data_IF_784496859128
#
_entry.id   IF_784496859128
#
_cell.length_a   1.000
_cell.length_b   1.000
_cell.length_c   1.000
_cell.angle_alpha   90.00
_cell.angle_beta   90.00
_cell.angle_gamma   90.00
#
_symmetry.space_group_name_H-M   'P 1'
#
loop_
_entity.id
_entity.type
_entity.pdbx_description
1 polymer ?
#
# COMPACT_ATOMS: atom_id res chain seq x y z
N UNK A 1 18.71 -7.12 -12.66
CA UNK A 1 16.97 -6.81 -12.24
C UNK A 1 16.55 -5.89 -11.51
N UNK A 2 15.81 -4.99 -11.56
CA UNK A 2 15.41 -4.48 -10.53
C UNK A 2 14.67 -4.37 -9.52
N UNK A 3 15.65 -4.44 -8.16
CA UNK A 3 14.88 -5.01 -7.20
C UNK A 3 13.66 -3.97 -6.48
N UNK A 4 12.63 -4.51 -6.19
CA UNK A 4 12.21 -3.52 -5.02
C UNK A 4 11.50 -4.46 -3.84
N UNK A 5 11.01 -3.38 -2.67
CA UNK A 5 10.97 -3.79 -1.31
C UNK A 5 9.50 -2.75 -0.93
N UNK A 6 8.57 -2.86 0.08
CA UNK A 6 7.57 -2.46 0.45
C UNK A 6 8.25 -1.79 1.96
N UNK A 7 8.04 -0.85 2.18
CA UNK A 7 8.52 -0.57 3.49
C UNK A 7 7.31 0.16 4.39
N UNK A 8 7.17 -0.47 5.47
CA UNK A 8 5.96 0.73 6.25
C UNK A 8 7.03 1.96 6.98
N UNK A 9 6.04 3.05 7.03
CA UNK A 9 6.85 3.77 7.29
C UNK A 9 7.04 4.22 8.64
N UNK A 10 5.86 3.43 9.49
CA UNK A 10 6.29 3.92 11.02
C UNK A 10 7.61 2.53 11.30
N UNK A 11 7.53 1.18 10.88
CA UNK A 11 8.76 0.28 10.57
C UNK A 11 9.82 0.69 10.29
N UNK A 12 9.71 1.34 9.36
CA UNK A 12 11.03 2.21 8.55
C UNK A 12 11.91 3.71 9.59
N UNK A 13 11.53 4.06 10.11
CA UNK A 13 11.78 5.21 10.93
C UNK A 13 12.23 4.21 12.48
N UNK A 14 12.18 3.24 12.37
CA UNK A 14 12.61 2.25 13.20
C UNK A 14 13.88 1.40 13.06
N UNK A 15 14.15 1.35 11.98
CA UNK A 15 15.49 1.09 11.23
C UNK A 15 16.42 2.05 10.58
N UNK A 16 17.32 2.27 11.57
CA UNK A 16 18.84 3.06 10.75
C UNK A 16 18.97 2.71 9.17
N UNK A 17 19.05 1.88 8.69
CA UNK A 17 19.42 1.38 7.84
C UNK A 17 18.69 1.69 6.60
N UNK A 18 17.62 2.16 6.64
CA UNK A 18 16.16 2.48 5.77
C UNK A 18 16.34 4.15 5.40
N UNK A 19 16.60 4.52 4.53
CA UNK A 19 16.20 5.80 3.83
C UNK A 19 14.93 6.31 4.19
N UNK A 20 14.97 7.23 4.63
CA UNK A 20 12.98 7.44 4.62
C UNK A 20 12.44 8.56 3.42
N UNK A 21 13.98 8.97 3.44
CA UNK A 21 13.57 10.32 2.48
C UNK A 21 12.56 9.67 0.77
N UNK A 22 11.70 10.15 0.62
CA UNK A 22 11.11 10.77 -0.15
C UNK A 22 12.23 11.05 -1.31
N UNK A 23 12.11 9.97 -2.35
CA UNK A 23 12.99 10.32 -3.92
C UNK A 23 11.78 11.84 -4.44
N UNK A 24 12.11 12.76 -4.84
CA UNK A 24 11.84 14.22 -5.28
C UNK A 24 11.15 13.35 -7.19
N UNK A 25 10.11 13.99 -7.61
CA UNK A 25 9.52 12.99 -8.68
C UNK A 25 10.29 13.61 -9.90
N UNK A 26 11.19 14.07 -9.71
CA UNK A 26 12.13 14.84 -11.26
C UNK A 26 13.15 14.13 -11.22
N UNK A 27 13.88 13.22 -9.95
CA UNK A 27 15.22 12.69 -9.88
C UNK A 27 14.86 10.84 -10.40
N UNK A 28 13.44 10.83 -10.50
CA UNK A 28 12.88 9.39 -10.46
C UNK A 28 13.25 8.98 -12.04
N UNK A 29 13.57 7.72 -11.93
CA UNK A 29 13.59 7.02 -13.21
C UNK A 29 12.60 5.93 -13.51
N UNK A 30 12.20 5.61 -12.42
CA UNK A 30 11.37 4.38 -12.51
C UNK A 30 10.06 4.70 -12.63
N UNK A 31 8.37 3.77 -13.46
CA UNK A 31 7.73 3.95 -13.81
C UNK A 31 6.85 4.39 -12.76
N UNK A 32 5.31 4.83 -13.15
CA UNK A 32 4.59 5.76 -12.13
C UNK A 32 3.75 4.53 -11.79
N UNK A 33 3.70 3.38 -12.60
CA UNK A 33 2.89 2.17 -12.28
C UNK A 33 3.86 0.91 -10.73
N UNK A 34 2.56 0.11 -10.35
CA UNK A 34 3.15 -0.69 -9.80
C UNK A 34 3.48 -2.13 -10.58
N UNK A 35 4.22 -2.84 -9.88
CA UNK A 35 4.48 -4.01 -10.41
C UNK A 35 3.57 -4.82 -10.15
N UNK A 36 3.36 -5.89 -10.54
CA UNK A 36 2.00 -6.75 -10.04
C UNK A 36 2.97 -7.43 -8.80
N UNK A 37 3.99 -7.49 -8.61
CA UNK A 37 5.07 -8.07 -7.17
C UNK A 37 4.53 -7.28 -6.34
N UNK A 38 4.89 -5.81 -6.45
CA UNK A 38 4.32 -4.53 -5.72
C UNK A 38 3.23 -4.72 -5.08
N UNK A 39 2.67 -4.79 -6.36
CA UNK A 39 0.91 -4.59 -5.97
C UNK A 39 0.17 -6.34 -4.74
N UNK A 40 1.16 -7.61 -5.16
CA UNK A 40 0.77 -8.26 -4.07
C UNK A 40 1.23 -7.99 -2.95
N UNK A 41 2.47 -7.79 -2.76
CA UNK A 41 3.16 -7.29 -1.09
C UNK A 41 2.34 -6.01 -0.84
N UNK A 42 2.03 -5.11 -1.11
CA UNK A 42 1.30 -4.24 -0.90
C UNK A 42 0.24 -4.74 0.21
N UNK A 43 -0.66 -5.70 -0.74
CA UNK A 43 -1.70 -6.13 -0.34
C UNK A 43 -1.75 -7.11 0.95
N UNK A 44 -0.17 -7.55 0.55
CA UNK A 44 -0.27 -9.21 2.01
C UNK A 44 0.11 -8.51 3.11
N UNK A 45 1.15 -7.25 3.01
CA UNK A 45 1.45 -6.55 4.46
C UNK A 45 -0.06 -5.48 4.90
N UNK A 46 -0.51 -5.02 3.81
CA UNK A 46 -2.18 -4.69 4.35
C UNK A 46 -2.94 -5.23 4.88
N UNK A 47 -3.17 -6.43 4.48
CA UNK A 47 -4.11 -7.33 4.93
C UNK A 47 -3.59 -7.73 6.29
N UNK A 48 -2.34 -8.43 6.32
CA UNK A 48 -1.79 -8.32 7.62
C UNK A 48 -2.23 -7.62 8.79
N UNK A 49 -1.72 -6.13 8.56
CA UNK A 49 -1.87 -5.07 9.13
C UNK A 49 -3.24 -4.96 9.80
N UNK A 50 -4.75 -4.90 9.19
CA UNK A 50 -5.96 -5.07 8.99
C UNK A 50 -5.69 -6.46 10.05
N UNK A 51 -5.56 -7.46 9.80
CA UNK A 51 -5.90 -8.64 10.59
C UNK A 51 -5.35 -8.69 11.61
N UNK A 52 -4.24 -8.10 12.04
CA UNK A 52 -3.93 -7.98 13.72
C UNK A 52 -4.32 -7.12 14.37
N UNK A 53 -5.16 -5.80 13.44
CA UNK A 53 -5.74 -4.87 14.24
C UNK A 53 -4.50 -3.18 14.47
N UNK A 54 -3.61 -3.18 13.91
CA UNK A 54 -2.01 -2.61 13.80
C UNK A 54 -2.29 -1.89 12.09
N UNK A 55 -3.20 -2.16 11.47
CA UNK A 55 -3.86 -1.32 10.74
C UNK A 55 -4.38 0.69 10.92
N UNK A 56 -3.20 1.51 10.52
CA UNK A 56 -3.21 3.20 10.80
C UNK A 56 -4.84 3.27 9.92
N UNK A 57 -5.70 3.32 10.42
CA UNK A 57 -7.06 4.30 10.30
C UNK A 57 -6.71 5.66 10.11
N UNK A 58 -6.93 6.30 9.15
CA UNK A 58 -6.74 8.07 9.16
C UNK A 58 -8.07 8.60 9.06
N UNK A 59 -8.49 9.92 9.55
CA UNK A 59 -9.50 10.30 9.64
C UNK A 59 -9.23 11.60 8.85
N UNK A 60 -9.83 11.08 7.80
CA UNK A 60 -9.80 12.04 5.88
C UNK A 60 -11.34 12.94 6.32
N UNK A 61 -11.11 13.78 6.76
CA UNK A 61 -11.96 15.46 6.88
C UNK A 61 -13.15 15.11 5.62
N UNK A 62 -13.31 14.32 4.87
CA UNK A 62 -14.26 14.65 3.70
C UNK A 62 -14.73 13.30 3.19
N UNK A 63 -15.56 12.80 3.20
CA UNK A 63 -16.72 11.54 2.95
C UNK A 63 -16.43 10.49 2.31
N UNK A 64 -14.94 9.94 2.51
CA UNK A 64 -14.79 8.64 2.15
C UNK A 64 -14.91 7.49 3.31
N UNK A 65 -15.32 6.30 3.16
CA UNK A 65 -15.96 5.50 4.44
C UNK A 65 -14.21 4.60 3.90
N UNK A 66 -13.78 5.16 5.67
CA UNK A 66 -12.63 3.66 5.49
C UNK A 66 -12.91 2.48 5.51
N UNK A 67 -11.95 1.24 4.95
CA UNK A 67 -12.68 -0.24 4.95
C UNK A 67 -12.96 -0.60 6.02
N UNK A 68 -12.11 -0.60 6.77
CA UNK A 68 -12.54 -0.45 8.20
C UNK A 68 -13.93 -0.26 8.91
N UNK A 69 -14.28 1.07 8.78
CA UNK A 69 -15.67 1.64 9.22
C UNK A 69 -16.88 1.00 8.48
N UNK A 70 -16.42 -0.03 7.27
CA UNK A 70 -17.13 -0.40 6.10
C UNK A 70 -17.13 -1.74 7.00
N UNK A 71 -16.45 -2.56 7.03
CA UNK A 71 -16.47 -3.43 7.82
C UNK A 71 -17.21 -4.04 9.05
N UNK A 72 -16.85 -2.81 10.07
CA UNK A 72 -17.85 -2.60 11.40
C UNK A 72 -19.17 -2.73 11.03
N UNK A 73 -19.72 -2.21 10.24
CA UNK A 73 -21.35 -1.60 9.90
C UNK A 73 -21.79 -2.85 8.98
N UNK A 74 -21.13 -4.34 8.88
CA UNK A 74 -21.33 -4.78 8.44
C UNK A 74 -22.15 -5.98 9.38
N UNK A 75 -23.48 -6.30 8.96
CA UNK A 75 -23.91 -7.71 9.99
C UNK A 75 -23.39 -8.66 9.90
N UNK A 76 -23.25 -8.93 8.58
CA UNK A 76 -22.68 -10.66 8.24
C UNK A 76 -20.66 -10.32 8.16
N UNK A 77 -20.50 -11.04 9.19
CA UNK A 77 -19.03 -11.23 9.14
C UNK A 77 -18.49 -12.07 8.20
N UNK A 78 -19.58 -13.27 7.17
CA UNK A 78 -18.58 -13.79 6.14
C UNK A 78 -18.83 -12.61 5.09
N UNK A 79 -19.05 -11.55 4.66
CA UNK A 79 -19.14 -11.13 4.00
C UNK A 79 -17.68 -10.79 3.15
N UNK A 80 -17.75 -10.56 1.86
CA UNK A 80 -16.24 -10.16 1.38
C UNK A 80 -15.57 -8.67 1.83
N UNK A 81 -16.80 -7.52 2.35
CA UNK A 81 -16.61 -6.46 2.95
C UNK A 81 -15.82 -6.55 4.24
N UNK A 82 -15.87 -7.82 4.75
CA UNK A 82 -15.25 -7.89 6.20
C UNK A 82 -13.31 -8.51 5.57
N UNK A 83 -13.29 -9.42 4.86
CA UNK A 83 -12.17 -9.79 4.41
C UNK A 83 -11.02 -8.65 4.46
N UNK A 84 -9.57 -9.27 5.12
CA UNK A 84 -8.44 -7.80 5.31
C UNK A 84 -8.08 -8.13 4.06
N UNK A 85 -8.17 -9.10 2.83
CA UNK A 85 -7.49 -8.81 2.03
C UNK A 85 -8.37 -8.34 0.73
N UNK A 86 -9.40 -8.16 0.41
CA UNK A 86 -10.75 -7.44 0.11
C UNK A 86 -10.63 -6.30 0.36
N UNK A 87 -10.24 -5.74 1.94
CA UNK A 87 -10.11 -4.33 2.24
C UNK A 87 -8.89 -3.68 2.05
N UNK A 88 -7.74 -4.15 2.28
CA UNK A 88 -6.12 -4.35 1.21
C UNK A 88 -6.52 -3.86 -0.62
N UNK A 89 -7.48 -4.18 -0.92
CA UNK A 89 -7.39 -3.43 -2.29
C UNK A 89 -8.29 -2.51 -2.72
N UNK A 90 -9.06 -2.34 -1.53
CA UNK A 90 -9.80 -1.25 -1.76
C UNK A 90 -8.94 0.02 -0.97
N UNK A 91 -8.77 -0.48 -0.10
CA UNK A 91 -7.60 0.55 0.28
C UNK A 91 -6.64 1.26 -0.52
N UNK A 92 -5.58 0.15 -1.27
CA UNK A 92 -5.08 0.45 -2.52
C UNK A 92 -5.55 1.37 -3.54
N UNK A 93 -6.66 0.75 -4.28
CA UNK A 93 -7.53 1.56 -5.12
C UNK A 93 -7.91 3.20 -5.09
N UNK A 94 -8.28 3.12 -3.34
CA UNK A 94 -8.24 4.80 -2.90
C UNK A 94 -7.43 5.36 -2.24
N UNK A 95 -5.78 4.68 -2.87
CA UNK A 95 -4.91 5.31 -2.23
C UNK A 95 -4.53 5.76 -0.60
N UNK A 96 -4.95 4.82 0.18
CA UNK A 96 -4.96 5.36 1.58
C UNK A 96 -3.91 4.57 2.03
N UNK A 97 -3.44 3.83 1.84
CA UNK A 97 -1.91 2.78 1.78
C UNK A 97 -0.41 3.36 2.19
N UNK A 98 -0.28 3.75 3.11
CA UNK A 98 0.80 4.84 3.69
C UNK A 98 2.28 4.15 3.90
N UNK A 99 2.62 3.11 2.84
CA UNK A 99 3.88 2.61 2.60
C UNK A 99 4.38 3.44 1.77
N UNK A 100 6.02 3.15 1.88
CA UNK A 100 7.00 3.31 0.76
C UNK A 100 7.07 1.90 0.03
N UNK A 101 7.28 2.27 -0.92
CA UNK A 101 8.08 1.42 -2.34
C UNK A 101 9.23 1.90 -2.56
N UNK A 102 10.31 1.11 -2.00
CA UNK A 102 11.94 1.49 -2.62
C UNK A 102 12.19 0.33 -3.67
N UNK A 103 12.71 1.01 -4.97
CA UNK A 103 13.19 0.08 -5.73
C UNK A 103 14.81 0.66 -6.10
N UNK A 104 15.42 -0.36 -6.13
CA UNK A 104 17.23 -0.62 -6.25
C UNK A 104 17.07 -0.91 -7.57
N UNK A 105 18.12 -0.09 -8.23
CA UNK A 105 18.95 -0.41 -9.60
C UNK A 105 20.02 -1.15 -9.57
N UNK A 106 20.49 -1.87 -10.67
CA UNK A 106 21.45 -3.23 -10.47
C UNK A 106 22.70 -2.11 -10.25
N UNK A 107 22.90 -0.96 -10.03
CA UNK A 107 23.90 0.27 -10.35
C UNK A 107 23.88 0.82 -8.35
N UNK A 108 22.80 -0.09 -7.78
CA UNK A 108 22.87 0.04 -6.10
C UNK A 108 22.11 1.59 -6.06
N UNK A 109 21.62 1.95 -7.13
CA UNK A 109 21.04 3.55 -7.00
C UNK A 109 19.15 3.39 -6.39
N UNK A 110 18.75 3.74 -5.41
CA UNK A 110 17.76 3.50 -4.77
C UNK A 110 16.82 4.76 -5.19
N UNK A 111 15.36 4.60 -5.33
CA UNK A 111 14.06 5.75 -5.14
C UNK A 111 13.18 4.68 -4.13
N UNK A 112 13.10 6.04 -3.34
CA UNK A 112 12.19 5.51 -2.44
C UNK A 112 10.32 6.66 -2.60
N UNK A 113 9.25 5.69 -3.12
CA UNK A 113 8.26 6.33 -3.93
C UNK A 113 7.40 6.01 -2.50
N UNK A 114 6.30 6.90 -2.23
CA UNK A 114 5.37 6.66 -1.65
C UNK A 114 3.79 6.04 -2.38
N UNK A 115 3.49 5.28 -1.66
CA UNK A 115 2.26 4.28 -2.29
C UNK A 115 1.74 4.74 -2.77
N UNK A 116 0.98 5.92 -2.42
CA UNK A 116 -0.31 6.59 -3.03
C UNK A 116 0.00 7.16 -3.77
N UNK A 117 1.00 7.91 -4.37
CA UNK A 117 1.43 8.23 -5.93
C UNK A 117 2.01 7.18 -6.92
N UNK A 118 1.83 5.86 -6.65
CA UNK A 118 1.85 5.00 -7.20
C UNK A 118 0.69 4.79 -8.35
N UNK A 119 0.47 4.64 -9.24
CA UNK A 119 -0.76 4.18 -10.27
C UNK A 119 -0.39 2.34 -10.23
N UNK A 120 -2.23 2.51 -9.86
CA UNK A 120 -2.46 0.84 -9.67
C UNK A 120 -3.43 0.20 -11.32
N UNK A 121 -3.03 -0.69 -11.50
CA UNK A 121 -3.42 -1.33 -12.76
C UNK A 121 -4.73 -2.13 -12.24
N UNK A 122 -6.14 -1.39 -12.23
CA UNK A 122 -7.27 -2.18 -12.03
C UNK A 122 -7.43 -3.40 -12.49
N UNK A 123 -7.30 -3.68 -13.21
CA UNK A 123 -6.99 -5.88 -13.73
C UNK A 123 -6.04 -6.71 -12.87
N UNK A 124 -5.20 -5.88 -12.41
CA UNK A 124 -4.61 -6.35 -10.66
C UNK A 124 -4.76 -6.72 -9.60
N UNK A 125 -6.20 -6.04 -9.20
CA UNK A 125 -6.96 -6.15 -8.22
C UNK A 125 -8.19 -6.70 -7.94
N UNK A 126 -8.04 -7.52 -9.24
CA UNK A 126 -9.59 -8.88 -9.21
C UNK A 126 -10.76 -8.67 -8.85
N UNK A 127 -11.33 -7.11 -8.98
CA UNK A 127 -12.22 -6.52 -7.84
C UNK A 127 -13.96 -6.94 -8.51
N UNK A 128 -13.72 -7.43 -9.71
CA UNK A 128 -14.59 -8.25 -10.64
C UNK A 128 -14.95 -9.38 -10.41
N UNK A 129 -15.50 -9.81 -9.31
CA UNK A 129 -16.62 -11.11 -9.03
C UNK A 129 -18.03 -10.84 -8.45
#
# INVERSE_FOLDING_TARGET
MLRSEVLDTEVANGFAAYSTVVTPFVERRSGLYLTKFEVARIIGERAKQIASGTALSYPTSTSGRDSVEVAERCANPRSLAVDPVMMAKYDLLQRRIRMLVRRTWPDGTVETIPVNELMVDTVMLDLQY
#
